data_IF_531162365139
#
_entry.id   IF_531162365139
#
_cell.length_a   1.000
_cell.length_b   1.000
_cell.length_c   1.000
_cell.angle_alpha   90.00
_cell.angle_beta   90.00
_cell.angle_gamma   90.00
#
_symmetry.space_group_name_H-M   'P 1'
#
loop_
_entity.id
_entity.type
_entity.pdbx_description
1 polymer ?
#
# COMPACT_ATOMS: atom_id res chain seq x y z
N UNK A 1 -5.09 106.05 12.07
CA UNK A 1 -5.63 107.03 13.02
C UNK A 1 -5.53 108.76 12.65
N UNK A 2 -5.45 108.85 11.00
CA UNK A 2 -5.42 110.07 10.55
C UNK A 2 -5.77 110.52 9.25
N UNK A 3 -6.30 109.19 8.47
CA UNK A 3 -7.18 109.01 7.22
C UNK A 3 -8.41 109.58 7.76
N UNK A 4 -8.99 108.93 8.99
CA UNK A 4 -10.38 108.99 8.83
C UNK A 4 -11.29 110.39 8.95
N UNK A 5 -10.13 111.25 9.03
CA UNK A 5 -10.61 112.78 9.81
C UNK A 5 -10.43 113.86 8.08
N UNK A 6 -9.81 113.27 7.09
CA UNK A 6 -10.15 113.71 5.47
C UNK A 6 -11.21 112.86 4.65
N UNK A 7 -11.87 112.11 5.22
CA UNK A 7 -12.62 111.55 3.74
C UNK A 7 -13.88 112.51 4.32
N UNK A 8 -14.33 113.16 3.55
CA UNK A 8 -15.93 113.89 3.45
C UNK A 8 -16.95 113.11 3.71
N UNK A 9 -17.17 113.04 4.63
CA UNK A 9 -19.00 112.45 4.84
C UNK A 9 -20.19 113.96 5.42
N UNK A 10 -20.53 114.48 4.31
CA UNK A 10 -21.28 115.70 4.50
C UNK A 10 -22.75 115.24 4.88
N UNK A 11 -22.68 114.01 5.75
CA UNK A 11 -24.37 113.37 5.92
C UNK A 11 -25.09 113.44 7.64
N UNK A 12 -25.69 114.67 7.85
CA UNK A 12 -26.04 114.62 8.95
C UNK A 12 -27.05 113.15 9.59
N UNK A 13 -27.45 112.57 9.17
CA UNK A 13 -27.92 111.11 9.48
C UNK A 13 -26.57 110.27 10.49
N UNK A 14 -25.34 110.32 9.64
CA UNK A 14 -24.37 109.34 10.20
C UNK A 14 -23.78 109.90 12.06
N UNK A 15 -23.54 111.33 11.94
CA UNK A 15 -23.95 112.40 13.00
C UNK A 15 -24.06 112.06 13.71
N UNK A 16 -25.83 112.18 13.67
CA UNK A 16 -27.07 111.98 14.63
C UNK A 16 -27.03 110.65 15.36
N UNK A 17 -26.71 109.39 14.90
CA UNK A 17 -26.98 108.30 15.16
C UNK A 17 -25.49 107.65 15.09
N UNK A 18 -24.53 107.66 14.92
CA UNK A 18 -23.26 107.11 14.46
C UNK A 18 -22.24 107.20 16.00
N UNK A 19 -22.95 108.24 16.94
CA UNK A 19 -22.00 108.67 17.99
C UNK A 19 -22.71 107.97 19.30
N UNK A 20 -24.15 107.31 19.28
CA UNK A 20 -24.89 106.52 20.64
C UNK A 20 -24.00 105.55 20.87
N UNK A 21 -23.23 104.43 19.85
CA UNK A 21 -22.56 103.35 20.52
C UNK A 21 -21.52 103.80 21.13
N UNK A 22 -20.90 105.06 20.89
CA UNK A 22 -19.42 105.10 21.35
C UNK A 22 -19.44 105.73 22.79
N UNK A 23 -20.64 105.94 22.93
CA UNK A 23 -20.56 106.81 24.41
C UNK A 23 -21.22 106.16 25.37
N UNK A 24 -21.89 104.52 24.29
CA UNK A 24 -22.55 103.96 26.06
C UNK A 24 -22.94 102.52 25.18
N UNK A 25 -21.98 101.28 25.50
CA UNK A 25 -21.19 100.17 24.39
C UNK A 25 -22.86 99.06 24.43
N UNK A 26 -23.32 98.94 26.21
CA UNK A 26 -24.47 98.05 25.94
C UNK A 26 -25.61 98.25 25.81
N UNK A 27 -26.04 99.78 25.04
CA UNK A 27 -27.61 99.70 24.68
C UNK A 27 -27.86 98.95 23.54
N UNK A 28 -29.21 98.70 23.44
CA UNK A 28 -29.97 97.94 21.98
C UNK A 28 -29.98 98.63 20.84
N UNK A 29 -29.84 98.21 20.17
CA UNK A 29 -29.27 99.08 18.67
C UNK A 29 -30.77 99.22 18.30
N UNK A 30 -31.25 100.65 17.36
CA UNK A 30 -32.53 100.84 17.14
C UNK A 30 -32.41 100.70 15.79
N UNK A 31 -34.14 100.31 15.41
CA UNK A 31 -34.53 100.06 14.11
C UNK A 31 -33.41 101.10 13.00
N UNK A 32 -33.45 101.96 13.41
CA UNK A 32 -32.87 103.35 12.89
C UNK A 32 -31.03 103.50 12.19
N UNK A 33 -30.50 102.74 13.68
CA UNK A 33 -29.57 102.59 13.46
C UNK A 33 -28.99 101.29 12.72
N UNK A 34 -29.43 100.50 12.96
CA UNK A 34 -29.38 99.58 12.10
C UNK A 34 -29.60 99.44 10.29
N UNK A 35 -30.84 100.38 10.23
CA UNK A 35 -30.99 100.23 8.47
C UNK A 35 -29.89 102.04 8.68
N UNK A 36 -29.21 102.50 8.98
CA UNK A 36 -28.36 103.77 8.93
C UNK A 36 -27.22 102.54 8.39
N UNK A 37 -26.45 102.24 9.03
CA UNK A 37 -25.66 101.04 9.28
C UNK A 37 -25.66 100.04 8.00
N UNK A 38 -26.47 99.91 7.56
CA UNK A 38 -27.16 99.00 6.12
C UNK A 38 -27.24 99.61 5.02
N UNK A 39 -27.33 101.29 5.18
CA UNK A 39 -27.55 101.91 3.94
C UNK A 39 -26.21 103.13 3.97
N UNK A 40 -25.38 102.63 5.06
CA UNK A 40 -23.83 103.62 4.89
C UNK A 40 -22.87 102.66 4.48
N UNK A 41 -23.21 101.47 4.09
CA UNK A 41 -22.29 100.86 2.96
C UNK A 41 -21.40 100.37 4.52
N UNK A 42 -21.04 100.46 5.97
CA UNK A 42 -20.49 100.01 6.77
C UNK A 42 -20.73 98.64 7.24
N UNK A 43 -22.05 98.16 7.08
CA UNK A 43 -21.82 96.48 7.26
C UNK A 43 -21.35 95.71 6.03
N UNK A 44 -21.78 96.14 4.80
CA UNK A 44 -21.13 95.88 3.57
C UNK A 44 -19.57 95.79 3.22
N UNK A 45 -18.97 96.72 3.96
CA UNK A 45 -17.79 97.11 4.02
C UNK A 45 -16.73 95.69 5.23
N UNK A 46 -17.93 95.66 6.23
CA UNK A 46 -17.49 94.51 7.41
C UNK A 46 -17.33 93.28 6.55
N UNK A 47 -18.28 92.88 6.36
CA UNK A 47 -18.96 91.87 5.20
C UNK A 47 -17.05 91.11 4.44
N UNK A 48 -17.39 92.12 3.62
CA UNK A 48 -16.22 92.20 2.79
C UNK A 48 -14.66 91.87 3.09
N UNK A 49 -14.89 92.75 4.16
CA UNK A 49 -13.45 92.35 4.69
C UNK A 49 -13.04 90.57 6.19
N UNK A 50 -14.23 90.15 6.02
CA UNK A 50 -14.23 88.77 7.06
C UNK A 50 -13.95 87.76 5.39
N UNK A 51 -14.90 88.22 4.55
CA UNK A 51 -14.75 87.45 3.31
C UNK A 51 -13.43 87.58 2.74
N UNK A 52 -12.66 88.58 2.87
CA UNK A 52 -11.49 88.94 1.98
C UNK A 52 -10.58 87.97 3.13
N UNK A 53 -10.92 88.02 4.61
CA UNK A 53 -9.59 87.32 5.75
C UNK A 53 -10.04 85.53 5.24
N UNK A 54 -11.58 85.14 5.13
CA UNK A 54 -11.68 84.06 5.05
C UNK A 54 -11.07 83.24 3.63
N UNK A 55 -10.81 83.88 2.68
CA UNK A 55 -10.31 84.22 1.29
C UNK A 55 -8.63 84.00 1.47
N UNK A 56 -8.37 84.45 2.27
CA UNK A 56 -6.76 85.21 2.42
C UNK A 56 -6.35 83.72 3.66
N UNK A 57 -7.59 82.96 4.55
CA UNK A 57 -6.90 81.87 5.33
C UNK A 57 -7.07 80.32 4.59
N UNK A 58 -7.78 80.61 3.65
CA UNK A 58 -7.84 79.38 2.74
C UNK A 58 -7.26 78.88 1.60
N UNK A 59 -6.58 80.25 0.71
CA UNK A 59 -5.37 80.84 0.09
C UNK A 59 -4.18 79.92 0.91
N UNK A 60 -3.95 80.90 2.09
CA UNK A 60 -2.34 80.26 2.82
C UNK A 60 -2.66 78.87 3.11
N UNK A 61 -4.07 78.63 3.78
CA UNK A 61 -4.36 76.46 4.09
C UNK A 61 -3.88 75.88 2.55
N UNK A 62 -4.45 76.43 1.50
CA UNK A 62 -3.79 75.45 0.44
C UNK A 62 -2.21 75.78 0.18
N UNK A 63 -1.64 77.07 0.25
CA UNK A 63 -0.29 77.28 -0.20
C UNK A 63 0.32 76.24 0.69
N UNK A 64 -0.05 76.25 2.07
CA UNK A 64 0.73 75.52 2.94
C UNK A 64 0.52 73.66 2.37
N UNK A 65 -0.67 73.38 2.11
CA UNK A 65 -0.82 72.10 1.47
C UNK A 65 0.64 71.59 -0.11
N UNK A 66 0.27 72.69 -0.36
CA UNK A 66 1.06 73.02 -1.36
C UNK A 66 2.73 72.54 -0.85
N UNK A 67 2.90 73.79 -0.70
CA UNK A 67 4.23 73.21 -0.15
C UNK A 67 5.00 72.09 1.19
N UNK A 68 3.60 71.52 1.37
CA UNK A 68 4.39 70.01 2.41
C UNK A 68 4.21 69.05 0.87
N UNK A 69 3.11 69.65 0.30
CA UNK A 69 3.48 68.19 -1.51
C UNK A 69 4.75 68.40 -1.81
N UNK A 70 5.42 69.27 -2.34
CA UNK A 70 6.52 69.74 -2.80
C UNK A 70 7.34 69.09 -2.11
N UNK A 71 7.43 69.36 -0.78
CA UNK A 71 8.88 68.74 0.47
C UNK A 71 9.34 67.76 0.50
N UNK A 72 7.42 66.91 0.38
CA UNK A 72 7.49 65.37 0.02
C UNK A 72 7.71 64.80 -1.55
N UNK A 73 7.61 65.44 -2.47
CA UNK A 73 7.77 65.31 -3.51
C UNK A 73 9.77 65.39 -3.74
N UNK A 74 9.85 66.80 -3.38
CA UNK A 74 11.50 67.06 -3.35
C UNK A 74 12.35 66.29 -2.77
N UNK A 75 11.81 65.70 -1.57
CA UNK A 75 12.64 65.17 -0.68
C UNK A 75 12.63 63.54 -1.30
N UNK A 76 11.69 63.29 -2.22
CA UNK A 76 11.34 61.63 -2.89
C UNK A 76 11.12 60.84 -1.74
N UNK A 77 10.46 60.94 -0.71
CA UNK A 77 10.26 59.99 0.30
C UNK A 77 8.94 59.24 0.12
N UNK A 78 8.22 59.49 -0.74
CA UNK A 78 7.29 58.74 -1.78
C UNK A 78 7.87 58.08 -2.26
N UNK A 79 8.72 58.26 -2.89
CA UNK A 79 9.19 57.00 -4.22
C UNK A 79 10.02 56.46 -3.74
N UNK A 80 10.76 56.70 -2.30
CA UNK A 80 11.87 55.83 -1.77
C UNK A 80 10.76 54.64 -0.67
N UNK A 81 10.02 55.07 -0.41
CA UNK A 81 8.90 54.09 -0.02
C UNK A 81 8.49 52.74 -0.62
N UNK A 82 8.23 53.47 -1.71
CA UNK A 82 7.34 52.89 -2.90
C UNK A 82 8.50 51.94 -3.15
N UNK A 83 9.69 52.34 -3.77
CA UNK A 83 10.72 51.45 -4.08
C UNK A 83 11.45 50.30 -3.28
N UNK A 84 11.40 50.89 -2.10
CA UNK A 84 11.59 49.55 -0.94
C UNK A 84 10.40 48.58 -0.76
N UNK A 85 9.10 49.23 -0.55
CA UNK A 85 7.90 47.82 -0.74
C UNK A 85 8.41 47.36 -2.18
N UNK A 86 8.03 47.43 -3.28
CA UNK A 86 8.79 47.14 -4.60
C UNK A 86 9.79 45.81 -4.87
N UNK A 87 10.67 46.60 -4.29
CA UNK A 87 12.26 45.73 -3.51
C UNK A 87 11.40 44.34 -2.82
N UNK A 88 11.08 44.66 -1.44
CA UNK A 88 10.38 43.69 -0.65
C UNK A 88 9.16 42.50 -1.21
N UNK A 89 8.45 43.10 -2.49
CA UNK A 89 7.61 42.07 -2.47
C UNK A 89 8.37 41.05 -4.01
N UNK A 90 8.95 41.68 -4.51
CA UNK A 90 10.37 41.17 -5.84
C UNK A 90 11.47 40.20 -5.16
N UNK A 91 11.43 40.42 -3.74
CA UNK A 91 12.57 39.76 -2.84
C UNK A 91 11.55 38.69 -2.37
N UNK A 92 10.37 39.10 -2.13
CA UNK A 92 9.25 37.65 -1.62
C UNK A 92 8.90 36.77 -2.80
N UNK A 93 8.99 37.55 -3.86
CA UNK A 93 8.32 36.57 -5.04
C UNK A 93 9.30 35.75 -5.56
N UNK A 94 10.55 36.06 -5.53
CA UNK A 94 12.28 34.96 -5.92
C UNK A 94 12.24 34.11 -4.78
N UNK A 95 11.79 34.31 -3.58
CA UNK A 95 11.55 33.44 -2.22
C UNK A 95 10.47 32.51 -2.87
N UNK A 96 9.32 33.10 -3.06
CA UNK A 96 8.53 31.74 -3.33
C UNK A 96 8.73 31.36 -4.83
N UNK A 97 9.68 31.78 -5.71
CA UNK A 97 9.56 30.52 -7.08
C UNK A 97 10.85 30.05 -6.72
N UNK A 98 11.83 30.34 -5.93
CA UNK A 98 11.94 29.42 -5.37
C UNK A 98 12.41 27.93 -5.15
N UNK A 99 11.60 28.39 -4.00
CA UNK A 99 10.70 27.10 -2.68
C UNK A 99 9.65 26.37 -4.03
N UNK A 100 9.08 27.35 -4.43
CA UNK A 100 7.95 26.53 -5.79
C UNK A 100 9.19 25.32 -6.73
N UNK A 101 10.46 25.78 -7.12
CA UNK A 101 11.28 24.77 -8.28
C UNK A 101 11.76 23.87 -7.12
N UNK A 102 12.23 24.29 -5.97
CA UNK A 102 12.62 23.03 -4.88
C UNK A 102 11.55 22.25 -4.43
N UNK A 103 10.02 22.19 -4.47
CA UNK A 103 9.49 21.84 -4.17
C UNK A 103 8.61 20.69 -5.34
N UNK A 104 8.96 20.96 -6.62
CA UNK A 104 8.64 20.62 -7.96
C UNK A 104 9.57 19.86 -8.40
N UNK A 105 10.76 19.73 -7.38
CA UNK A 105 12.35 19.03 -7.90
C UNK A 105 12.25 17.99 -7.19
N UNK A 106 12.03 18.14 -5.90
CA UNK A 106 11.92 16.85 -4.67
C UNK A 106 10.59 16.08 -4.83
N UNK A 107 9.56 16.46 -5.50
CA UNK A 107 8.30 15.84 -6.34
C UNK A 107 8.87 15.06 -7.04
N UNK A 108 9.27 15.46 -8.22
CA UNK A 108 10.07 14.76 -9.42
C UNK A 108 10.69 13.50 -9.24
N UNK A 109 11.98 13.98 -7.72
CA UNK A 109 12.78 12.72 -7.30
C UNK A 109 11.94 11.59 -6.73
N UNK A 110 10.92 11.91 -5.75
CA UNK A 110 10.48 11.27 -5.21
C UNK A 110 9.13 10.61 -5.78
N UNK A 111 8.65 10.40 -7.59
CA UNK A 111 7.91 9.79 -7.89
C UNK A 111 9.41 9.22 -8.95
N UNK A 112 10.47 10.05 -9.20
CA UNK A 112 11.40 8.56 -9.61
C UNK A 112 11.13 7.27 -8.70
N UNK A 113 11.78 7.46 -7.32
CA UNK A 113 12.13 6.69 -6.51
C UNK A 113 10.80 5.57 -6.39
N UNK A 114 9.89 6.41 -6.23
CA UNK A 114 8.62 5.33 -6.00
C UNK A 114 8.35 4.33 -7.69
N UNK A 115 8.67 4.84 -8.71
CA UNK A 115 8.53 3.93 -9.68
C UNK A 115 9.67 3.09 -9.62
N UNK A 116 10.62 2.98 -8.75
CA UNK A 116 11.93 2.23 -8.74
C UNK A 116 11.35 1.37 -8.07
N UNK A 117 10.83 1.60 -6.91
CA UNK A 117 10.30 0.94 -6.09
C UNK A 117 9.44 -0.13 -6.29
N UNK A 118 8.45 0.61 -7.09
CA UNK A 118 6.98 -0.23 -8.04
C UNK A 118 7.80 -1.36 -9.36
N UNK A 119 8.84 -0.73 -9.31
CA UNK A 119 9.40 -1.73 -10.73
C UNK A 119 9.55 -3.05 -9.73
N UNK A 120 10.67 -2.85 -8.78
CA UNK A 120 11.35 -3.44 -7.72
C UNK A 120 10.48 -4.57 -7.00
N UNK A 121 9.26 -4.63 -6.76
CA UNK A 121 8.04 -4.89 -6.21
C UNK A 121 7.58 -5.66 -7.23
N UNK A 122 7.66 -5.30 -8.35
CA UNK A 122 6.88 -6.60 -9.47
C UNK A 122 8.03 -7.19 -10.03
N UNK A 123 8.84 -6.74 -9.74
CA UNK A 123 10.35 -7.88 -9.84
C UNK A 123 10.08 -8.95 -9.29
N UNK A 124 10.05 -8.67 -7.63
CA UNK A 124 9.73 -9.80 -6.42
C UNK A 124 8.30 -10.68 -6.50
N UNK A 125 7.04 -9.69 -7.00
CA UNK A 125 5.81 -10.62 -7.14
C UNK A 125 6.47 -11.62 -8.66
N UNK A 126 7.04 -11.08 -9.32
CA UNK A 126 6.84 -12.06 -10.64
C UNK A 126 7.81 -13.21 -10.18
N UNK A 127 9.25 -13.30 -9.50
CA UNK A 127 9.60 -14.23 -8.96
C UNK A 127 8.95 -15.18 -8.08
N UNK A 128 8.17 -14.40 -7.06
CA UNK A 128 7.33 -15.59 -6.13
C UNK A 128 6.31 -16.53 -7.14
N UNK A 129 5.96 -15.41 -8.10
CA UNK A 129 4.63 -16.54 -8.99
C UNK A 129 5.29 -17.35 -9.84
N UNK A 130 6.47 -17.57 -10.34
CA UNK A 130 7.56 -18.43 -10.57
C UNK A 130 7.58 -19.59 -9.83
N UNK A 131 8.07 -19.13 -8.42
CA UNK A 131 8.14 -20.49 -7.28
C UNK A 131 7.41 -20.64 -7.08
N UNK A 132 6.07 -20.04 -6.69
CA UNK A 132 4.66 -20.83 -6.51
C UNK A 132 4.29 -21.67 -7.84
N UNK A 133 4.39 -21.51 -8.90
CA UNK A 133 4.19 -22.50 -9.64
C UNK A 133 4.84 -23.69 -9.55
N UNK A 134 6.18 -23.70 -9.71
CA UNK A 134 7.22 -24.77 -9.18
C UNK A 134 6.59 -25.36 -8.34
N UNK A 135 6.39 -24.87 -6.98
CA UNK A 135 5.88 -25.45 -5.71
C UNK A 135 4.64 -26.62 -6.08
N UNK A 136 3.63 -26.15 -6.83
CA UNK A 136 2.39 -26.43 -7.85
C UNK A 136 2.97 -27.32 -8.30
N UNK A 137 3.80 -27.55 -9.13
CA UNK A 137 3.81 -28.62 -10.53
C UNK A 137 4.96 -29.81 -9.41
N UNK A 138 5.85 -29.66 -8.07
CA UNK A 138 6.33 -30.40 -7.32
C UNK A 138 5.18 -31.33 -6.48
N UNK A 139 4.39 -30.93 -5.92
CA UNK A 139 3.13 -30.94 -5.49
C UNK A 139 2.33 -32.32 -6.57
N UNK A 140 2.14 -31.77 -7.72
CA UNK A 140 1.54 -32.53 -8.66
C UNK A 140 2.73 -34.05 -8.96
N UNK A 141 3.60 -33.67 -8.71
CA UNK A 141 4.66 -34.68 -9.35
C UNK A 141 4.68 -35.85 -8.05
N UNK A 142 4.54 -35.30 -6.74
CA UNK A 142 4.64 -36.15 -5.73
C UNK A 142 3.50 -36.62 -5.17
N UNK A 143 2.51 -36.09 -5.70
CA UNK A 143 0.85 -37.41 -5.51
C UNK A 143 0.66 -38.19 -6.60
N UNK A 144 1.03 -37.97 -8.44
CA UNK A 144 1.91 -39.14 -9.10
C UNK A 144 2.69 -40.19 -8.61
N UNK A 145 3.76 -39.61 -7.78
CA UNK A 145 4.44 -40.74 -7.15
C UNK A 145 4.03 -41.36 -6.17
N UNK A 146 2.93 -41.18 -5.45
CA UNK A 146 1.87 -41.06 -4.35
C UNK A 146 0.90 -42.72 -5.10
N UNK A 147 0.39 -42.10 -6.19
CA UNK A 147 -0.72 -42.83 -6.98
C UNK A 147 0.10 -44.41 -8.01
N UNK A 148 1.20 -43.94 -7.99
CA UNK A 148 1.63 -45.04 -8.58
C UNK A 148 2.93 -46.10 -7.75
N UNK A 149 2.72 -45.58 -6.07
CA UNK A 149 3.74 -46.31 -5.22
C UNK A 149 2.25 -47.10 -4.48
N UNK A 150 0.94 -46.74 -4.55
CA UNK A 150 -0.06 -47.49 -4.24
C UNK A 150 -0.64 -48.23 -5.58
N UNK A 151 -0.58 -48.25 -6.66
CA UNK A 151 -0.79 -49.15 -7.54
C UNK A 151 0.76 -50.30 -7.17
N UNK A 152 1.60 -49.73 -7.26
CA UNK A 152 2.61 -50.84 -7.08
C UNK A 152 2.94 -51.92 -6.19
N UNK A 153 2.28 -51.30 -4.68
CA UNK A 153 1.80 -51.85 -3.47
C UNK A 153 0.61 -52.84 -3.76
N UNK A 154 -0.41 -52.66 -4.91
CA UNK A 154 -1.71 -53.35 -4.65
C UNK A 154 -1.11 -55.00 -5.91
N UNK A 155 -0.02 -54.41 -6.77
CA UNK A 155 0.57 -55.57 -7.38
C UNK A 155 1.43 -56.60 -6.52
N UNK A 156 2.21 -55.99 -5.19
CA UNK A 156 2.82 -56.54 -4.53
C UNK A 156 2.44 -57.61 -3.51
N UNK A 157 1.25 -57.12 -3.31
CA UNK A 157 0.40 -57.78 -2.24
C UNK A 157 -0.56 -59.21 -2.97
N UNK A 158 -0.84 -58.33 -4.96
CA UNK A 158 -1.40 -59.57 -5.46
C UNK A 158 -0.46 -60.76 -5.45
N UNK A 159 0.66 -60.50 -6.17
CA UNK A 159 2.22 -61.49 -6.19
C UNK A 159 2.42 -62.17 -4.61
N UNK A 160 2.62 -61.78 -4.00
CA UNK A 160 2.19 -61.99 -2.70
C UNK A 160 1.42 -62.77 -2.18
N UNK A 161 -0.11 -62.75 -2.30
CA UNK A 161 -0.90 -64.07 -2.50
C UNK A 161 -1.16 -65.14 -3.33
N UNK A 162 -0.51 -65.05 -4.14
CA UNK A 162 -0.02 -65.93 -5.62
C UNK A 162 0.83 -66.71 -4.96
N UNK A 163 2.10 -66.52 -4.40
CA UNK A 163 3.12 -66.98 -4.01
C UNK A 163 2.87 -68.15 -2.74
N UNK A 164 1.79 -67.14 -1.70
CA UNK A 164 1.53 -67.92 -0.62
C UNK A 164 0.43 -69.77 -0.96
N UNK A 165 -0.70 -68.89 -1.85
CA UNK A 165 -1.17 -70.39 -3.01
C UNK A 165 -0.14 -71.08 -3.14
N UNK A 166 1.02 -71.08 -4.10
CA UNK A 166 1.87 -71.60 -5.11
C UNK A 166 2.39 -72.25 -3.85
N UNK A 167 2.85 -71.97 -2.43
CA UNK A 167 3.56 -72.87 -1.67
C UNK A 167 2.96 -73.38 -0.73
N UNK A 168 1.21 -73.27 -0.51
CA UNK A 168 0.64 -74.09 -0.11
C UNK A 168 0.22 -75.21 -0.76
N UNK A 169 -0.01 -75.00 -2.08
CA UNK A 169 -0.06 -76.14 -3.06
C UNK A 169 0.97 -76.89 -3.49
N UNK A 170 2.42 -76.27 -3.31
CA UNK A 170 3.62 -77.29 -2.90
C UNK A 170 4.09 -78.40 -2.20
N UNK A 171 3.74 -77.82 -1.16
CA UNK A 171 3.81 -78.36 0.16
C UNK A 171 2.49 -79.73 0.31
N UNK A 172 1.33 -79.29 -0.14
CA UNK A 172 0.20 -80.34 -0.40
C UNK A 172 1.07 -81.53 -0.92
N UNK A 173 1.41 -81.22 -2.26
CA UNK A 173 2.03 -81.67 -3.61
C UNK A 173 3.44 -82.81 -3.10
N UNK A 174 4.14 -82.31 -1.99
CA UNK A 174 4.99 -82.79 -1.31
C UNK A 174 4.72 -83.79 -0.22
N UNK A 175 3.69 -83.53 0.48
CA UNK A 175 3.47 -84.24 1.30
C UNK A 175 2.53 -85.52 0.70
N UNK A 176 1.98 -85.54 -0.57
CA UNK A 176 1.15 -86.40 -1.25
C UNK A 176 2.33 -87.44 -1.79
N UNK A 177 3.18 -87.23 -2.15
CA UNK A 177 4.61 -87.66 -2.54
C UNK A 177 5.00 -88.55 -1.61
N UNK A 178 5.80 -87.42 -0.34
CA UNK A 178 5.61 -88.67 0.94
C UNK A 178 5.10 -89.34 1.47
N UNK A 179 4.12 -89.56 1.31
CA UNK A 179 2.82 -90.50 1.49
C UNK A 179 2.95 -92.05 0.38
N UNK A 180 2.90 -91.27 -0.20
CA UNK A 180 3.53 -92.31 -1.84
C UNK A 180 4.20 -93.29 -1.86
N UNK A 181 5.74 -92.52 -1.44
CA UNK A 181 6.42 -92.96 -1.02
C UNK A 181 6.63 -93.77 0.33
N UNK A 182 5.97 -93.39 1.34
CA UNK A 182 5.72 -94.79 2.23
C UNK A 182 5.00 -95.90 2.24
N UNK A 183 3.93 -95.78 1.42
CA UNK A 183 3.28 -96.61 0.74
C UNK A 183 3.97 -97.93 -0.05
N UNK A 184 4.79 -97.45 -1.16
CA UNK A 184 5.50 -97.85 -2.01
C UNK A 184 6.94 -98.63 -1.68
N UNK A 185 7.54 -98.19 -0.45
CA UNK A 185 8.11 -98.79 0.63
C UNK A 185 7.62 -100.10 1.53
N UNK A 186 6.78 -99.85 1.75
CA UNK A 186 5.62 -100.70 2.50
C UNK A 186 5.23 -101.86 1.81
N UNK A 187 5.08 -101.92 0.80
CA UNK A 187 4.49 -102.82 -0.34
C UNK A 187 5.88 -103.45 -1.27
N UNK A 188 6.93 -102.70 -0.73
CA UNK A 188 8.45 -103.48 -1.39
C UNK A 188 9.18 -104.46 -0.08
N UNK A 189 8.64 -104.05 1.04
CA UNK A 189 8.71 -104.86 2.30
C UNK A 189 7.62 -105.74 2.63
N UNK A 190 6.28 -105.65 2.00
CA UNK A 190 5.24 -107.25 1.86
C UNK A 190 6.20 -108.12 0.95
N UNK A 191 6.55 -107.54 -0.34
CA UNK A 191 6.92 -108.36 -1.30
C UNK A 191 8.23 -109.05 -1.08
N UNK A 192 9.50 -108.05 -0.57
CA UNK A 192 10.56 -108.79 0.16
C UNK A 192 10.18 -110.31 1.34
N UNK A 193 9.36 -110.21 1.84
CA UNK A 193 8.56 -111.24 3.31
C UNK A 193 7.90 -111.86 2.38
N UNK A 194 7.11 -111.95 1.13
CA UNK A 194 6.50 -112.86 0.18
C UNK A 194 7.38 -113.85 -0.51
N UNK A 195 8.60 -112.84 -1.17
CA UNK A 195 9.67 -113.50 -2.05
C UNK A 195 10.15 -114.60 -1.00
N UNK A 196 11.09 -113.94 0.63
CA UNK A 196 11.71 -114.90 1.29
C UNK A 196 11.03 -116.23 2.05
N UNK A 197 9.74 -115.93 2.08
CA UNK A 197 8.54 -116.58 2.42
C UNK A 197 8.55 -117.96 1.33
N UNK A 198 8.68 -117.99 -0.10
CA UNK A 198 8.31 -118.83 -0.86
C UNK A 198 9.52 -119.34 -1.03
N UNK A 199 10.91 -118.73 -1.44
CA UNK A 199 11.77 -119.21 -1.47
C UNK A 199 12.10 -120.15 -0.12
N UNK A 200 11.56 -120.31 0.86
CA UNK A 200 11.85 -120.56 2.01
C UNK A 200 11.13 -122.38 2.03
N UNK A 201 9.66 -121.86 1.40
CA UNK A 201 8.73 -123.19 1.28
C UNK A 201 9.23 -124.15 -0.46
N UNK A 202 10.07 -123.14 -1.24
CA UNK A 202 10.57 -124.02 -2.00
C UNK A 202 11.68 -125.17 -1.85
N UNK A 203 12.50 -124.60 -0.65
CA UNK A 203 13.57 -125.51 -0.16
C UNK A 203 12.99 -126.22 0.84
N UNK A 204 12.28 -125.94 1.63
CA UNK A 204 10.93 -127.16 2.13
C UNK A 204 10.54 -128.47 1.27
N UNK A 205 9.49 -128.21 -0.05
CA UNK A 205 9.52 -128.57 -1.01
C UNK A 205 10.28 -129.88 -1.80
N UNK A 206 11.67 -129.13 -2.13
CA UNK A 206 12.70 -129.69 -2.66
C UNK A 206 13.27 -130.84 -1.72
N UNK A 207 13.44 -130.14 -0.62
CA UNK A 207 13.83 -131.27 0.33
C UNK A 207 12.79 -132.63 0.89
N UNK A 208 11.40 -132.34 0.70
CA UNK A 208 10.77 -133.45 0.87
C UNK A 208 10.67 -134.18 -0.31
N UNK A 209 10.90 -133.67 -1.84
CA UNK A 209 11.09 -134.28 -2.72
C UNK A 209 12.27 -135.57 -3.33
N UNK A 210 13.58 -134.93 -2.50
CA UNK A 210 14.56 -135.95 -2.12
C UNK A 210 14.52 -136.76 -1.33
N UNK A 211 13.56 -136.55 -0.25
CA UNK A 211 13.33 -137.40 1.20
C UNK A 211 12.83 -138.50 -0.03
N UNK A 212 11.50 -138.43 -0.70
CA UNK A 212 10.40 -139.36 -1.40
C UNK A 212 11.12 -139.54 -2.69
N UNK A 213 12.35 -139.09 -3.12
CA UNK A 213 12.73 -139.84 -4.01
C UNK A 213 14.18 -140.84 -3.46
N UNK A 214 14.70 -140.77 -1.83
CA UNK A 214 15.53 -141.69 -1.73
C UNK A 214 14.63 -142.77 -1.46
N UNK A 215 13.67 -142.21 -0.69
CA UNK A 215 12.62 -143.45 -0.22
C UNK A 215 12.12 -144.50 -1.64
N UNK A 216 11.89 -143.66 -2.67
CA UNK A 216 11.61 -144.76 -3.85
C UNK A 216 12.67 -145.15 -4.55
N UNK A 217 13.69 -144.66 -4.33
CA UNK A 217 15.30 -145.48 -4.63
C UNK A 217 15.37 -147.15 -4.07
N UNK A 218 14.90 -146.60 -2.43
CA UNK A 218 14.76 -147.56 -1.66
C UNK A 218 13.90 -148.99 -1.67
N UNK A 219 12.41 -148.46 -2.45
CA UNK A 219 11.45 -149.46 -2.78
C UNK A 219 11.46 -149.90 -4.42
N UNK A 220 12.55 -149.46 -5.06
CA UNK A 220 12.78 -150.27 -6.29
C UNK A 220 13.57 -151.60 -6.42
N UNK A 221 12.73 -152.29 -6.14
CA UNK A 221 13.21 -154.12 -6.14
C UNK A 221 13.92 -153.64 -7.56
N UNK A 222 15.64 -154.86 -7.71
CA UNK A 222 15.99 -154.70 -8.63
C UNK A 222 15.43 -155.53 -9.77
N UNK A 223 14.65 -155.22 -10.81
CA UNK A 223 14.26 -156.38 -11.45
C UNK A 223 15.44 -156.89 -12.19
N UNK A 224 15.54 -158.32 -12.25
CA UNK A 224 16.28 -159.35 -13.28
C UNK A 224 16.20 -159.26 -14.91
#
# INVERSE_FOLDING_TARGET
>A
MLIELMAGENNIISRVFGNTRRLQPGKPVTKAQAAAALTSGRMKEAVHEELNKLEAENQAHLSLIAEIMEELISRGDIQQQWEQKMKKEQERALEVDNNLQHVLHEHANERTDREEELADLLKERAALECQNQELINLRSEIDGMYDRLATENEEVMADQQTLENLMSDMTSKHQAVNEAKSYLEAEKEALTMLRTWVEDEAGRVHERAETLEKALRRWRIPED
#
